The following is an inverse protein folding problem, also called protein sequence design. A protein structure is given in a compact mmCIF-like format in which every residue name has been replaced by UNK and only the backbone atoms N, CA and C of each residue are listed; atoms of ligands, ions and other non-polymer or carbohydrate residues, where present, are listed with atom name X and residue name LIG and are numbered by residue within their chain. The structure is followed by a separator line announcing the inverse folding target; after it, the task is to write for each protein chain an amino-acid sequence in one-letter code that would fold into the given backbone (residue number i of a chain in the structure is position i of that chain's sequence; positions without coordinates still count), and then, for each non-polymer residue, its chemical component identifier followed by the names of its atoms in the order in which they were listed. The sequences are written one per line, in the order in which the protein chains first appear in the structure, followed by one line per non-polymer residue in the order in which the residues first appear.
data_IF_299226068435
#
_entry.id   IF_299226068435
#
_cell.length_a   1.000
_cell.length_b   1.000
_cell.length_c   1.000
_cell.angle_alpha   90.00
_cell.angle_beta   90.00
_cell.angle_gamma   90.00
#
_symmetry.space_group_name_H-M   'P 1'
#
loop_
_entity.id
_entity.type
_entity.pdbx_description
1 polymer ?
#
# COMPACT_ATOMS: atom_id res chain seq x y z
N UNK A 1 26.88 39.99 7.69
CA UNK A 1 27.81 39.90 8.13
C UNK A 1 28.18 37.92 8.13
N UNK A 2 29.03 37.62 7.29
CA UNK A 2 29.40 35.75 7.65
C UNK A 2 30.26 36.80 9.31
N UNK A 3 30.24 35.81 10.28
CA UNK A 3 31.27 35.94 10.85
C UNK A 3 32.25 34.80 10.69
N UNK A 4 33.53 35.34 10.06
CA UNK A 4 35.05 34.35 10.11
C UNK A 4 35.22 33.70 11.37
N UNK A 5 35.49 32.35 11.59
CA UNK A 5 35.45 31.74 12.77
C UNK A 5 37.02 31.36 12.69
N UNK A 6 37.69 31.69 13.60
CA UNK A 6 39.33 31.15 13.63
C UNK A 6 39.48 29.89 13.25
N UNK A 7 40.55 29.37 12.91
CA UNK A 7 41.08 27.92 12.17
C UNK A 7 40.68 27.37 13.71
N UNK A 8 41.73 27.47 14.55
CA UNK A 8 41.61 27.00 16.25
C UNK A 8 40.26 26.65 16.81
N UNK A 9 39.33 27.63 16.57
CA UNK A 9 37.71 27.53 16.38
C UNK A 9 37.29 26.83 15.84
N UNK A 10 36.98 26.88 14.63
CA UNK A 10 36.80 25.47 13.78
C UNK A 10 37.12 24.04 13.95
N UNK A 11 38.43 24.02 14.06
CA UNK A 11 38.89 22.35 14.62
C UNK A 11 38.31 22.21 15.91
N UNK A 12 37.83 22.69 16.75
CA UNK A 12 37.67 22.72 18.33
C UNK A 12 36.02 22.43 18.12
N UNK A 13 35.73 23.45 17.50
CA UNK A 13 33.68 23.05 17.11
C UNK A 13 33.36 21.82 16.06
N UNK A 14 34.64 21.35 15.41
CA UNK A 14 34.53 19.98 14.62
C UNK A 14 34.58 18.97 15.57
N UNK A 15 35.62 18.99 15.95
CA UNK A 15 35.62 17.40 17.01
C UNK A 15 34.49 17.81 18.11
N UNK A 16 33.65 18.74 18.40
CA UNK A 16 32.89 19.02 19.56
C UNK A 16 31.17 18.41 18.24
N UNK A 17 31.13 18.74 17.63
CA UNK A 17 30.42 18.38 16.38
C UNK A 17 30.38 16.44 16.13
N UNK A 18 31.57 16.41 15.99
CA UNK A 18 31.91 14.78 15.51
C UNK A 18 31.37 13.60 16.76
N UNK A 19 31.65 14.57 18.27
CA UNK A 19 31.09 13.62 18.92
C UNK A 19 30.04 13.52 19.28
N UNK A 20 29.03 14.66 19.46
CA UNK A 20 27.71 14.88 19.86
C UNK A 20 26.93 13.98 18.56
N UNK A 21 27.34 13.81 17.35
CA UNK A 21 26.42 13.31 16.10
C UNK A 21 26.92 11.74 15.95
N UNK A 22 27.80 11.43 16.66
CA UNK A 22 28.18 10.02 17.10
C UNK A 22 27.64 9.38 18.21
N UNK A 23 26.96 10.25 19.13
CA UNK A 23 26.25 9.84 20.53
C UNK A 23 24.78 9.50 19.61
N UNK A 24 24.38 9.95 18.76
CA UNK A 24 22.91 9.78 18.04
C UNK A 24 22.76 8.28 18.02
N UNK A 25 23.64 7.16 18.12
CA UNK A 25 23.34 5.91 17.81
C UNK A 25 23.70 5.14 19.67
N UNK A 26 23.65 5.52 20.24
CA UNK A 26 23.60 5.18 21.60
C UNK A 26 22.52 4.95 22.28
N UNK A 27 21.56 4.91 23.53
CA UNK A 27 20.78 4.55 24.24
C UNK A 27 20.20 5.64 24.33
N UNK A 28 18.90 6.17 23.45
CA UNK A 28 17.85 6.73 24.38
C UNK A 28 18.44 8.36 24.81
N UNK A 29 19.17 9.45 23.51
CA UNK A 29 18.95 10.66 23.49
C UNK A 29 17.63 11.74 22.81
N UNK A 30 16.73 12.17 23.45
CA UNK A 30 16.12 12.85 22.72
C UNK A 30 16.39 13.40 21.64
N UNK A 31 16.23 12.78 20.17
CA UNK A 31 16.76 13.10 19.21
C UNK A 31 16.89 14.83 18.77
N UNK A 32 15.74 15.43 18.92
CA UNK A 32 15.01 16.98 18.86
C UNK A 32 16.07 17.45 19.30
N UNK A 33 17.16 17.36 19.88
CA UNK A 33 17.87 18.20 21.40
C UNK A 33 19.49 18.70 19.75
N UNK A 34 20.00 18.18 19.41
CA UNK A 34 21.44 17.91 19.09
C UNK A 34 21.84 19.42 18.82
N UNK A 35 20.97 19.97 17.72
CA UNK A 35 21.21 21.41 17.28
C UNK A 35 21.23 22.44 18.40
N UNK A 36 20.99 22.45 19.21
CA UNK A 36 20.02 23.20 20.38
C UNK A 36 21.21 23.05 21.46
N UNK A 37 21.99 21.26 22.05
CA UNK A 37 22.97 21.42 22.75
C UNK A 37 24.60 21.93 22.12
N UNK A 38 24.81 21.87 20.81
CA UNK A 38 25.79 22.57 19.65
C UNK A 38 25.30 24.05 20.29
N UNK A 39 24.60 24.78 20.20
CA UNK A 39 24.27 26.47 20.54
C UNK A 39 24.81 26.17 21.93
N UNK A 40 24.70 25.31 23.02
CA UNK A 40 24.52 25.87 24.21
C UNK A 40 26.09 25.58 24.82
N UNK A 41 26.69 24.64 23.90
CA UNK A 41 28.00 23.98 24.08
C UNK A 41 29.02 25.16 23.32
N UNK A 42 29.10 25.39 22.09
CA UNK A 42 29.64 26.19 21.59
C UNK A 42 29.13 28.00 21.76
N UNK A 43 28.23 28.29 22.62
CA UNK A 43 27.87 29.88 22.91
C UNK A 43 27.23 30.48 21.02
N UNK A 44 27.58 29.54 20.38
CA UNK A 44 27.18 30.53 18.97
C UNK A 44 25.71 30.38 18.35
N UNK A 45 25.36 31.28 17.25
CA UNK A 45 23.92 30.99 16.72
C UNK A 45 23.84 29.53 15.99
N UNK A 46 22.45 29.70 16.08
CA UNK A 46 21.99 28.12 14.74
C UNK A 46 22.62 28.24 14.10
N UNK A 47 22.40 29.37 13.31
CA UNK A 47 23.16 29.84 11.91
C UNK A 47 24.35 29.76 11.68
N UNK A 48 25.71 30.02 12.91
CA UNK A 48 26.66 29.35 12.65
C UNK A 48 27.11 28.26 12.88
N UNK A 49 26.05 27.14 13.85
CA UNK A 49 26.35 25.61 13.70
C UNK A 49 25.53 25.20 12.31
N UNK A 50 25.27 25.91 11.68
CA UNK A 50 24.62 25.33 10.48
C UNK A 50 25.47 25.55 9.52
N UNK A 51 26.56 26.91 9.37
CA UNK A 51 27.35 26.79 8.44
C UNK A 51 28.82 25.80 8.35
N UNK A 52 29.28 25.58 10.42
CA UNK A 52 30.11 25.29 10.30
C UNK A 52 29.31 23.40 10.31
N UNK A 53 28.88 23.01 10.40
CA UNK A 53 28.15 21.52 10.16
C UNK A 53 27.97 21.76 8.38
N UNK A 54 28.22 22.46 7.66
CA UNK A 54 28.20 22.18 6.23
C UNK A 54 29.49 22.50 5.70
N UNK A 55 30.72 23.44 6.30
CA UNK A 55 31.56 23.25 6.36
C UNK A 55 32.78 21.64 6.44
N UNK A 56 32.11 21.51 7.45
CA UNK A 56 32.18 20.49 8.22
C UNK A 56 32.58 19.03 7.18
N UNK A 57 31.11 19.13 6.54
CA UNK A 57 30.84 18.14 5.72
C UNK A 57 31.47 18.34 4.07
N UNK A 58 31.36 19.50 4.01
CA UNK A 58 32.06 19.54 2.31
C UNK A 58 33.89 19.38 2.60
N UNK A 59 34.80 19.14 3.84
CA UNK A 59 35.85 18.89 3.80
C UNK A 59 35.69 17.86 4.33
N UNK A 60 35.16 16.62 4.53
CA UNK A 60 34.96 15.32 4.77
C UNK A 60 34.63 14.51 3.11
N UNK A 61 34.08 15.26 2.14
CA UNK A 61 33.60 14.99 1.22
C UNK A 61 35.18 15.39 0.34
N UNK A 62 35.66 16.00 0.36
CA UNK A 62 37.03 16.84 -0.40
C UNK A 62 38.04 16.13 0.29
N UNK A 63 38.18 15.67 0.98
CA UNK A 63 38.82 14.45 1.58
C UNK A 63 38.56 13.23 1.24
N UNK A 64 37.60 12.65 1.20
CA UNK A 64 37.16 11.55 0.69
C UNK A 64 37.46 11.36 -0.83
N UNK A 65 37.22 12.29 -1.66
CA UNK A 65 37.61 12.50 -3.02
C UNK A 65 39.11 12.70 -3.08
N UNK A 66 39.74 13.11 -2.34
CA UNK A 66 41.44 13.26 -2.23
C UNK A 66 41.81 11.42 -2.09
N UNK A 67 41.48 10.98 -1.14
CA UNK A 67 41.25 9.48 -0.93
C UNK A 67 41.01 8.31 -2.18
N UNK A 68 40.11 8.99 -2.96
CA UNK A 68 39.57 7.95 -3.81
C UNK A 68 40.55 8.41 -5.19
N UNK A 69 41.06 9.39 -5.31
CA UNK A 69 41.98 10.13 -6.25
C UNK A 69 43.74 9.33 -6.17
N UNK A 70 43.79 9.14 -5.09
CA UNK A 70 45.00 8.36 -4.21
C UNK A 70 44.85 7.13 -4.44
N UNK A 71 44.04 6.29 -4.34
CA UNK A 71 43.65 4.84 -4.05
C UNK A 71 43.69 4.47 -5.64
N UNK A 72 43.37 5.48 -7.09
CA UNK A 72 43.44 4.90 -7.98
C UNK A 72 45.04 4.09 -8.22
N UNK A 73 45.93 4.62 -7.86
CA UNK A 73 47.39 3.58 -7.77
C UNK A 73 47.87 2.82 -6.54
N UNK A 74 47.27 2.71 -6.13
CA UNK A 74 47.26 1.17 -5.14
C UNK A 74 46.42 0.56 -4.25
N UNK A 75 46.59 -0.37 -4.21
CA UNK A 75 45.33 -1.48 -4.00
C UNK A 75 45.67 -1.54 -2.60
N UNK A 76 44.62 -1.79 -1.54
CA UNK A 76 44.03 -1.80 -0.54
C UNK A 76 43.00 -0.76 0.62
N UNK A 77 42.34 -1.92 0.66
CA UNK A 77 41.50 -1.81 2.60
C UNK A 77 41.07 -0.71 3.51
N UNK A 78 40.00 0.10 3.32
CA UNK A 78 39.01 -0.05 4.62
C UNK A 78 37.71 0.08 4.22
N UNK A 79 36.43 -0.59 4.64
CA UNK A 79 35.16 -1.05 4.82
C UNK A 79 34.29 0.59 4.95
N UNK A 80 34.21 1.36 4.04
CA UNK A 80 32.65 2.19 4.27
C UNK A 80 31.36 1.03 4.77
N UNK A 81 30.42 1.53 5.80
CA UNK A 81 29.24 0.53 5.98
C UNK A 81 28.39 0.45 4.84
N UNK A 82 28.60 -0.24 3.79
CA UNK A 82 27.11 -0.22 3.42
C UNK A 82 25.69 -0.78 3.99
N UNK A 83 24.58 0.17 3.57
CA UNK A 83 23.88 -0.13 3.70
C UNK A 83 23.29 -1.48 3.44
N UNK A 84 22.42 -1.93 4.64
CA UNK A 84 22.12 -3.51 4.64
C UNK A 84 21.41 -4.14 3.46
N UNK A 85 22.22 -5.21 3.16
CA UNK A 85 22.22 -5.34 1.85
C UNK A 85 20.42 -5.96 1.56
N UNK A 86 19.61 -5.72 1.19
CA UNK A 86 18.18 -5.94 0.87
C UNK A 86 18.51 -7.48 1.22
N UNK A 87 17.83 -8.15 2.38
CA UNK A 87 17.81 -9.54 2.73
C UNK A 87 16.74 -10.14 1.61
N UNK A 88 17.11 -11.76 1.11
CA UNK A 88 16.61 -11.83 -0.12
C UNK A 88 15.26 -12.34 0.61
N UNK A 89 14.08 -11.92 -0.02
CA UNK A 89 13.36 -12.41 0.91
C UNK A 89 12.86 -13.93 0.23
N UNK A 90 11.93 -14.73 1.06
CA UNK A 90 11.62 -16.36 0.38
C UNK A 90 11.16 -15.97 -0.83
N UNK A 91 12.32 -17.34 -1.30
CA UNK A 91 12.27 -17.37 -3.04
C UNK A 91 10.40 -17.57 -3.43
N UNK A 92 9.90 -17.24 -4.63
CA UNK A 92 8.71 -17.25 -4.68
C UNK A 92 8.84 -18.52 -5.35
N UNK A 93 7.48 -19.20 -4.74
CA UNK A 93 7.20 -20.67 -5.51
C UNK A 93 6.91 -20.53 -7.46
N UNK A 94 7.84 -21.29 -7.82
CA UNK A 94 8.26 -21.45 -9.37
C UNK A 94 6.53 -21.83 -9.56
N UNK A 95 5.61 -21.85 -9.84
CA UNK A 95 4.56 -22.82 -10.44
C UNK A 95 5.13 -22.82 -12.07
N UNK A 96 4.80 -24.30 -12.41
CA UNK A 96 4.60 -24.96 -13.44
C UNK A 96 3.57 -24.00 -14.92
N UNK A 97 3.98 -24.39 -15.68
CA UNK A 97 2.24 -23.79 -15.96
C UNK A 97 0.50 -24.55 -15.96
N UNK A 98 1.05 -25.74 -15.70
CA UNK A 98 0.29 -27.16 -15.46
C UNK A 98 -0.44 -26.74 -14.70
N UNK A 99 0.32 -26.49 -13.09
CA UNK A 99 -0.38 -25.62 -11.93
C UNK A 99 -1.35 -24.42 -12.32
N UNK A 100 -0.88 -23.77 -12.71
CA UNK A 100 -0.99 -22.24 -13.06
C UNK A 100 -2.62 -22.99 -13.84
N UNK A 101 -2.63 -23.29 -14.71
CA UNK A 101 -4.27 -23.48 -15.38
C UNK A 101 -5.27 -24.63 -14.44
N UNK A 102 -3.99 -25.58 -13.66
CA UNK A 102 -5.10 -25.94 -12.30
C UNK A 102 -5.99 -24.84 -11.59
N UNK A 103 -5.41 -23.89 -11.36
CA UNK A 103 -5.31 -22.50 -10.60
C UNK A 103 -6.89 -22.13 -10.99
N UNK A 104 -6.81 -21.81 -12.91
CA UNK A 104 -7.53 -21.37 -13.51
C UNK A 104 -9.09 -22.31 -13.72
N UNK A 105 -9.04 -23.49 -14.03
CA UNK A 105 -9.70 -24.37 -14.12
C UNK A 105 -10.75 -24.61 -12.87
N UNK A 106 -9.88 -24.87 -11.50
CA UNK A 106 -10.36 -24.68 -10.31
C UNK A 106 -10.86 -23.28 -9.98
N UNK A 107 -11.13 -22.44 -10.05
CA UNK A 107 -11.79 -21.02 -10.23
C UNK A 107 -12.99 -21.15 -10.95
N UNK A 108 -13.11 -21.56 -12.32
CA UNK A 108 -14.10 -21.34 -13.31
C UNK A 108 -15.10 -22.68 -12.48
N UNK A 109 -14.51 -24.05 -12.38
CA UNK A 109 -15.32 -24.99 -11.40
C UNK A 109 -16.07 -24.81 -10.65
N UNK A 110 -15.47 -23.65 -9.47
CA UNK A 110 -16.58 -22.81 -8.31
C UNK A 110 -17.14 -21.65 -8.95
N UNK A 111 -17.17 -21.26 -9.76
CA UNK A 111 -18.25 -20.63 -10.67
C UNK A 111 -19.39 -21.06 -10.86
N UNK A 112 -19.02 -22.46 -11.82
CA UNK A 112 -20.07 -23.17 -11.66
C UNK A 112 -21.04 -23.95 -11.08
N UNK A 113 -20.44 -24.32 -9.95
CA UNK A 113 -20.55 -24.89 -8.85
C UNK A 113 -21.56 -23.77 -8.15
N UNK A 114 -22.20 -22.58 -8.46
CA UNK A 114 -22.41 -21.21 -8.15
C UNK A 114 -22.15 -21.01 -6.67
N UNK A 115 -20.30 -20.94 -6.50
CA UNK A 115 -19.81 -21.17 -5.42
C UNK A 115 -18.85 -19.84 -5.37
N UNK A 116 -19.02 -18.89 -4.61
CA UNK A 116 -17.96 -17.94 -4.75
C UNK A 116 -16.30 -18.12 -4.90
N UNK A 117 -15.65 -17.56 -5.67
CA UNK A 117 -14.41 -18.42 -6.03
C UNK A 117 -13.36 -17.47 -5.04
N UNK A 118 -13.49 -17.79 -3.43
CA UNK A 118 -12.62 -16.73 -2.62
C UNK A 118 -11.23 -17.57 -2.77
N UNK A 119 -9.88 -17.08 -2.17
CA UNK A 119 -8.75 -17.68 -1.95
C UNK A 119 -8.75 -18.87 -1.07
N UNK A 120 -9.64 -18.91 -0.11
CA UNK A 120 -9.88 -19.67 1.06
C UNK A 120 -10.76 -21.13 0.59
N UNK A 121 -11.88 -20.76 -0.15
CA UNK A 121 -12.54 -21.53 -0.65
C UNK A 121 -11.53 -22.57 -1.95
N UNK A 122 -11.00 -21.37 -3.02
CA UNK A 122 -10.43 -22.03 -4.25
C UNK A 122 -8.69 -22.81 -3.50
N UNK A 123 -8.03 -22.34 -1.99
CA UNK A 123 -7.28 -23.56 -1.75
C UNK A 123 -7.66 -24.72 -1.17
N UNK A 124 -8.99 -24.85 -0.86
CA UNK A 124 -9.26 -25.93 0.19
C UNK A 124 -9.94 -27.11 -1.00
N UNK A 125 -10.67 -26.59 -1.80
CA UNK A 125 -10.68 -27.39 -3.35
C UNK A 125 -9.86 -27.74 -3.75
N UNK A 126 -8.52 -26.99 -4.29
CA UNK A 126 -7.24 -27.45 -4.63
C UNK A 126 -6.52 -28.57 -4.36
N UNK A 127 -6.60 -28.62 -2.34
CA UNK A 127 -5.67 -29.08 -1.85
C UNK A 127 -6.65 -30.37 -1.89
N UNK A 128 -8.27 -30.20 -1.37
CA UNK A 128 -8.71 -31.90 -1.34
C UNK A 128 -8.63 -32.32 -3.28
N UNK A 129 -8.24 -32.04 -3.80
CA UNK A 129 -8.02 -32.76 -5.20
C UNK A 129 -7.01 -32.95 -5.49
N UNK A 130 -6.07 -32.24 -5.02
CA UNK A 130 -4.58 -32.28 -4.98
C UNK A 130 -3.66 -32.11 -3.90
N UNK A 131 -3.59 -32.93 -3.29
CA UNK A 131 -3.03 -32.97 -1.80
C UNK A 131 -0.91 -32.56 -2.24
N UNK A 132 -0.92 -32.59 -3.23
CA UNK A 132 0.62 -32.85 -3.72
C UNK A 132 0.34 -31.09 -3.86
N UNK A 133 0.07 -30.02 -4.51
CA UNK A 133 0.08 -29.22 -4.94
C UNK A 133 1.20 -27.90 -3.78
N UNK A 134 2.16 -26.98 -4.81
CA UNK A 134 3.33 -26.60 -4.17
C UNK A 134 2.48 -25.58 -3.24
N UNK A 135 1.37 -25.05 -3.74
CA UNK A 135 1.16 -24.08 -2.96
C UNK A 135 0.23 -24.48 -1.76
N UNK A 136 0.44 -24.36 -0.34
CA UNK A 136 -0.14 -24.50 1.06
C UNK A 136 -0.94 -23.36 1.44
N UNK A 137 -0.45 -22.18 1.50
CA UNK A 137 -0.78 -21.07 2.07
C UNK A 137 -1.41 -19.66 1.02
N UNK A 138 -2.47 -19.46 2.06
CA UNK A 138 -4.14 -18.76 1.51
C UNK A 138 -2.92 -17.09 1.12
N UNK A 139 -2.12 -17.05 1.20
CA UNK A 139 -1.49 -15.66 1.31
C UNK A 139 -0.36 -15.86 0.13
N UNK A 140 0.01 -17.10 -0.01
CA UNK A 140 0.81 -17.17 -1.48
C UNK A 140 0.09 -17.40 -2.80
N UNK A 141 -1.12 -18.45 -2.45
CA UNK A 141 -2.24 -18.30 -3.74
C UNK A 141 -2.93 -16.86 -3.84
N UNK A 142 -3.12 -16.01 -3.11
CA UNK A 142 -3.53 -15.04 -3.33
C UNK A 142 -2.79 -14.31 -4.43
N UNK A 143 -1.27 -14.28 -3.65
CA UNK A 143 -0.15 -13.22 -4.62
C UNK A 143 -0.08 -14.20 -6.18
N UNK A 144 -0.13 -15.65 -6.00
CA UNK A 144 -0.34 -16.01 -7.65
C UNK A 144 -1.33 -15.97 -8.37
N UNK A 145 -2.53 -15.26 -7.75
CA UNK A 145 -3.43 -15.43 -8.50
C UNK A 145 -3.48 -13.96 -8.95
N UNK A 146 -3.11 -13.00 -7.88
CA UNK A 146 -2.40 -11.66 -8.64
C UNK A 146 -1.73 -11.72 -9.94
N UNK A 147 -0.64 -12.54 -9.91
CA UNK A 147 0.23 -12.56 -11.08
C UNK A 147 -0.05 -13.36 -12.09
N UNK A 148 -0.90 -14.19 -12.14
CA UNK A 148 -1.95 -14.63 -13.42
C UNK A 148 -2.93 -13.54 -14.16
N UNK A 149 -2.99 -12.27 -13.28
CA UNK A 149 -3.88 -11.06 -14.01
C UNK A 149 -5.13 -11.41 -13.01
N UNK A 150 -5.45 -12.11 -11.83
CA UNK A 150 -7.07 -11.88 -11.16
C UNK A 150 -7.32 -10.65 -10.80
N UNK A 151 -8.24 -10.08 -10.96
CA UNK A 151 -8.45 -8.67 -9.70
C UNK A 151 -9.41 -8.81 -8.99
N UNK A 152 -8.95 -8.58 -7.81
CA UNK A 152 -10.01 -8.28 -6.86
C UNK A 152 -10.61 -7.17 -6.95
N UNK A 153 -12.33 -6.85 -6.89
CA UNK A 153 -12.91 -5.78 -7.30
C UNK A 153 -14.53 -5.42 -6.84
N UNK A 154 -14.81 -4.19 -6.97
CA UNK A 154 -15.96 -3.99 -6.79
C UNK A 154 -16.96 -4.98 -8.19
N UNK A 155 -17.96 -5.48 -7.90
CA UNK A 155 -19.11 -5.69 -8.45
C UNK A 155 -20.08 -4.53 -8.69
N UNK A 156 -19.45 -4.34 -9.94
CA UNK A 156 -20.35 -3.00 -10.72
C UNK A 156 -21.87 -3.57 -10.96
N UNK A 157 -23.05 -3.38 -9.95
CA UNK A 157 -24.89 -3.42 -9.84
C UNK A 157 -24.69 -2.27 -10.50
N UNK A 158 -25.74 -2.67 -12.19
CA UNK A 158 -26.17 -1.79 -13.13
C UNK A 158 -26.67 -0.65 -12.47
N UNK A 159 -25.47 0.43 -13.04
CA UNK A 159 -26.00 1.87 -13.05
C UNK A 159 -27.37 2.49 -13.22
N UNK A 160 -27.93 2.17 -12.62
CA UNK A 160 -29.53 2.86 -12.88
C UNK A 160 -29.02 4.67 -13.39
N UNK A 161 -29.28 4.86 -14.27
CA UNK A 161 -29.08 6.54 -14.62
C UNK A 161 -30.63 7.14 -14.20
N UNK A 162 -29.89 7.66 -13.13
CA UNK A 162 -31.16 8.20 -12.26
C UNK A 162 -30.85 9.78 -12.86
N UNK A 163 -29.76 10.27 -13.19
CA UNK A 163 -29.70 11.51 -13.96
C UNK A 163 -30.50 11.53 -15.74
N UNK A 164 -31.38 10.06 -15.35
CA UNK A 164 -32.20 10.36 -16.84
C UNK A 164 -33.33 11.44 -16.73
N UNK A 165 -33.99 12.00 -17.81
CA UNK A 165 -34.59 13.27 -17.50
C UNK A 165 -36.19 12.49 -17.26
N UNK A 166 -36.59 11.14 -17.60
CA UNK A 166 -37.61 10.51 -17.14
C UNK A 166 -37.77 10.29 -15.99
N UNK A 167 -36.62 9.93 -15.23
CA UNK A 167 -36.50 9.44 -13.52
C UNK A 167 -36.99 10.86 -12.74
N UNK A 168 -36.05 11.98 -13.41
CA UNK A 168 -36.09 13.24 -12.65
C UNK A 168 -37.65 13.87 -13.24
N UNK A 169 -38.27 13.67 -13.67
CA UNK A 169 -39.28 14.44 -13.99
C UNK A 169 -40.73 13.46 -13.13
N UNK A 170 -40.53 11.74 -12.80
CA UNK A 170 -40.97 11.36 -12.11
C UNK A 170 -41.11 11.58 -10.98
N UNK A 171 -39.74 11.92 -10.49
CA UNK A 171 -39.42 12.52 -9.20
C UNK A 171 -39.92 13.45 -8.77
N UNK A 172 -39.97 14.43 -9.61
CA UNK A 172 -40.80 16.16 -9.31
C UNK A 172 -42.15 16.00 -8.94
N UNK A 173 -42.90 15.17 -10.16
CA UNK A 173 -43.90 14.43 -10.07
C UNK A 173 -44.44 14.13 -8.83
N UNK A 174 -43.63 13.39 -8.19
CA UNK A 174 -43.79 12.11 -7.17
C UNK A 174 -43.78 13.56 -5.44
N UNK A 175 -43.00 14.76 -5.83
CA UNK A 175 -42.65 15.35 -4.45
C UNK A 175 -43.74 16.49 -4.70
N UNK A 176 -44.17 17.23 -6.07
CA UNK A 176 -45.42 18.14 -6.15
C UNK A 176 -46.57 17.30 -5.52
N UNK A 177 -46.92 15.85 -5.29
CA UNK A 177 -48.08 15.18 -5.36
C UNK A 177 -48.29 15.05 -3.35
N UNK A 178 -46.61 15.04 -2.93
CA UNK A 178 -46.39 14.73 -1.66
C UNK A 178 -46.73 16.32 -0.86
N UNK A 179 -46.08 17.12 -1.59
CA UNK A 179 -46.32 18.53 -1.11
C UNK A 179 -47.88 19.02 -0.82
N UNK A 180 -48.65 18.70 -2.36
CA UNK A 180 -50.01 18.96 -1.91
C UNK A 180 -50.56 18.07 -0.57
N UNK A 181 -50.38 16.79 -0.31
CA UNK A 181 -50.54 15.92 0.77
C UNK A 181 -50.49 16.61 1.91
N UNK A 182 -49.40 17.15 2.05
CA UNK A 182 -48.98 17.93 3.57
C UNK A 182 -49.76 19.24 3.78
N UNK A 183 -49.75 20.00 2.42
CA UNK A 183 -50.65 21.32 2.81
C UNK A 183 -52.09 21.09 3.23
N UNK A 184 -52.64 19.48 2.55
CA UNK A 184 -53.56 19.28 3.35
C UNK A 184 -53.77 18.66 3.96
N UNK A 185 -52.82 18.53 4.98
CA UNK A 185 -52.77 17.89 6.84
C UNK A 185 -53.03 16.56 6.67
N UNK A 186 -52.72 15.85 5.29
CA UNK A 186 -52.92 14.47 5.37
C UNK A 186 -51.65 13.76 6.05
N UNK A 187 -52.00 12.22 6.79
CA UNK A 187 -51.09 11.83 7.85
C UNK A 187 -50.50 10.37 6.44
N UNK A 188 -49.38 10.78 6.01
CA UNK A 188 -48.33 10.29 5.05
C UNK A 188 -47.48 8.73 5.81
N UNK A 189 -47.64 7.60 5.49
CA UNK A 189 -47.30 6.59 6.05
C UNK A 189 -46.56 6.31 4.95
N UNK A 190 -44.84 5.75 5.45
CA UNK A 190 -43.99 5.19 3.95
C UNK A 190 -43.69 3.58 4.95
N UNK A 191 -43.68 2.90 3.94
CA UNK A 191 -43.35 1.21 3.82
C UNK A 191 -42.60 1.13 2.80
N UNK A 192 -41.29 0.39 3.14
CA UNK A 192 -40.05 -0.03 2.47
C UNK A 192 -39.95 -1.01 2.83
N UNK A 193 -39.82 -1.92 1.55
CA UNK A 193 -39.96 -3.69 1.41
C UNK A 193 -38.55 -4.02 1.40
N UNK A 194 -37.77 -4.19 2.02
CA UNK A 194 -36.18 -5.14 2.26
C UNK A 194 -36.38 -6.68 1.56
N UNK A 195 -36.43 -7.14 0.16
CA UNK A 195 -36.67 -8.45 -0.31
C UNK A 195 -34.67 -8.81 -0.16
N UNK A 196 -34.85 -9.60 0.90
CA UNK A 196 -33.36 -10.90 1.01
C UNK A 196 -33.38 -11.56 -0.37
N UNK A 197 -32.95 -11.74 -1.93
CA UNK A 197 -32.75 -12.89 -2.45
C UNK A 197 -31.32 -13.37 -2.07
N UNK A 198 -31.91 -14.94 -2.23
CA UNK A 198 -30.97 -15.67 -1.87
C UNK A 198 -29.74 -15.68 -3.30
N UNK A 199 -30.11 -14.86 -4.38
CA UNK A 199 -28.78 -14.83 -5.36
C UNK A 199 -28.41 -13.26 -5.58
N UNK A 200 -28.51 -12.90 -3.81
CA UNK A 200 -27.93 -11.39 -4.09
C UNK A 200 -26.19 -11.73 -4.18
N UNK A 201 -25.73 -10.60 -5.28
CA UNK A 201 -24.17 -10.90 -5.43
C UNK A 201 -23.87 -10.06 -4.48
N UNK A 202 -22.49 -11.10 -3.94
CA UNK A 202 -20.92 -10.04 -3.36
C UNK A 202 -20.92 -8.36 -4.02
N UNK A 203 -21.05 -7.49 -3.19
CA UNK A 203 -20.08 -6.31 -3.56
C UNK A 203 -19.12 -6.23 -4.09
N UNK A 204 -18.18 -6.86 -3.89
CA UNK A 204 -16.36 -7.19 -3.78
C UNK A 204 -16.25 -8.70 -4.39
N UNK A 205 -15.63 -9.18 -5.49
CA UNK A 205 -15.58 -10.55 -6.02
C UNK A 205 -13.94 -11.09 -6.71
N UNK A 206 -13.54 -11.49 -6.52
CA UNK A 206 -12.29 -12.33 -7.53
C UNK A 206 -12.83 -11.90 -8.82
N UNK A 207 -12.19 -11.71 -9.94
CA UNK A 207 -12.48 -11.91 -11.17
C UNK A 207 -10.78 -12.55 -12.11
N UNK A 208 -10.44 -13.55 -13.10
CA UNK A 208 -9.65 -13.79 -13.60
C UNK A 208 -9.35 -12.69 -14.91
N UNK A 209 -8.67 -12.99 -15.72
CA UNK A 209 -7.77 -11.73 -16.14
C UNK A 209 -8.39 -11.78 -17.88
N UNK A 210 -9.70 -12.71 -17.95
CA UNK A 210 -10.75 -12.22 -18.78
C UNK A 210 -12.22 -11.55 -18.21
N UNK A 211 -12.51 -11.21 -17.33
CA UNK A 211 -13.03 -10.50 -16.74
C UNK A 211 -14.24 -11.77 -16.39
N UNK A 212 -14.23 -12.65 -15.95
CA UNK A 212 -15.38 -13.42 -15.40
C UNK A 212 -14.72 -14.09 -13.72
N UNK A 213 -15.86 -14.06 -12.83
CA UNK A 213 -16.00 -13.58 -11.84
C UNK A 213 -17.30 -13.26 -10.86
N UNK A 214 -18.17 -12.92 -11.57
CA UNK A 214 -19.49 -13.52 -11.16
C UNK A 214 -20.27 -14.42 -11.02
N UNK A 215 -20.84 -15.10 -10.31
CA UNK A 215 -22.22 -16.30 -10.59
C UNK A 215 -23.05 -15.78 -11.64
N UNK A 216 -22.91 -16.88 -12.80
CA UNK A 216 -23.99 -16.61 -13.65
C UNK A 216 -25.23 -16.86 -12.98
N UNK A 217 -25.95 -15.44 -13.09
CA UNK A 217 -27.53 -15.68 -12.47
C UNK A 217 -27.78 -16.33 -13.43
N UNK A 218 -29.19 -17.67 -13.07
CA UNK A 218 -29.98 -18.06 -13.88
C UNK A 218 -31.09 -16.76 -13.97
N UNK A 219 -31.45 -16.55 -15.09
CA UNK A 219 -32.44 -15.15 -15.80
C UNK A 219 -33.35 -16.27 -15.26
N UNK A 220 -34.21 -16.11 -14.53
CA UNK A 220 -35.60 -16.70 -13.67
C UNK A 220 -35.89 -15.90 -12.85
N UNK A 221 -37.03 -15.00 -12.90
CA UNK A 221 -38.29 -14.74 -11.09
C UNK A 221 -38.20 -16.20 -10.68
N UNK A 222 -38.07 -16.32 -9.08
CA UNK A 222 -38.39 -17.06 -8.81
C UNK A 222 -38.29 -18.40 -9.38
N UNK A 223 -37.77 -19.29 -8.97
CA UNK A 223 -38.07 -21.23 -9.00
C UNK A 223 -38.01 -21.31 -7.54
N UNK A 224 -39.03 -21.72 -7.27
CA UNK A 224 -39.85 -22.53 -5.67
C UNK A 224 -39.63 -23.87 -5.78
#
# INVERSE_FOLDING_TARGET
MSKEFSLEFKQLAFSIIDFIEKEKNGPSIPLNNVTDRLVAILGISRRSVFVLKSEMKQLKEDQEEFVRFTRSSSTSLSPTPLPPAKRSGRPKAQLTNFEKDTIRLTFHLLLKDKMYPTVENLLSTLLSQYPEFPIQSITSLRREMKALGFKYRKTNKAKILMDSVAFQAQRAAYFRKIDQLRLNNSILYYHDETWLSRNEEKAVVWFDDQGYGRLRNSQGKGED
#
